data_IF_334530879304
#
_entry.id   IF_334530879304
#
_cell.length_a   1.000
_cell.length_b   1.000
_cell.length_c   1.000
_cell.angle_alpha   90.00
_cell.angle_beta   90.00
_cell.angle_gamma   90.00
#
_symmetry.space_group_name_H-M   'P 1'
#
loop_
_entity.id
_entity.type
_entity.pdbx_description
1 polymer ?
2 non-polymer ?
3 non-polymer ?
4 non-polymer ?
5 water ?
#
# COMPACT_ATOMS: atom_id res chain seq x y z
N UNK A 1 2.90 -15.38 5.28
CA UNK A 1 3.73 -14.50 4.43
C UNK A 1 3.23 -14.59 3.03
N UNK A 2 3.59 -13.58 2.24
CA UNK A 2 3.37 -13.58 0.83
C UNK A 2 4.70 -13.19 0.16
N UNK A 3 4.80 -13.53 -1.10
CA UNK A 3 6.00 -13.46 -1.89
C UNK A 3 5.70 -12.98 -3.28
N UNK A 4 6.66 -12.27 -3.86
CA UNK A 4 6.60 -11.80 -5.25
C UNK A 4 8.00 -11.70 -5.80
N UNK A 5 8.20 -12.35 -6.94
CA UNK A 5 9.46 -12.38 -7.66
C UNK A 5 9.35 -11.61 -8.95
N UNK A 6 10.22 -10.61 -9.12
CA UNK A 6 10.25 -9.80 -10.34
C UNK A 6 10.86 -10.58 -11.53
N UNK A 7 11.69 -11.56 -11.25
CA UNK A 7 12.22 -12.45 -12.29
C UNK A 7 11.12 -13.28 -12.91
N UNK A 8 10.86 -13.04 -14.18
CA UNK A 8 9.77 -13.69 -14.87
C UNK A 8 8.39 -13.14 -14.54
N UNK A 9 8.32 -12.03 -13.77
CA UNK A 9 7.03 -11.42 -13.50
C UNK A 9 6.32 -10.94 -14.79
N UNK A 10 5.00 -11.05 -14.76
CA UNK A 10 4.16 -10.46 -15.80
C UNK A 10 2.84 -10.05 -15.12
N UNK A 11 1.90 -9.53 -15.87
CA UNK A 11 0.63 -9.05 -15.26
C UNK A 11 -0.11 -10.09 -14.44
N UNK A 12 -0.09 -11.32 -14.93
CA UNK A 12 -0.74 -12.43 -14.24
C UNK A 12 -0.04 -12.70 -12.90
N UNK A 13 1.26 -12.88 -12.87
CA UNK A 13 1.93 -13.23 -11.63
C UNK A 13 1.84 -12.09 -10.56
N UNK A 14 1.82 -10.89 -11.05
CA UNK A 14 1.61 -9.71 -10.19
C UNK A 14 0.17 -9.75 -9.64
N UNK A 15 -0.79 -10.03 -10.52
CA UNK A 15 -2.16 -10.29 -10.09
C UNK A 15 -2.26 -11.32 -8.98
N UNK A 16 -1.53 -12.43 -9.09
CA UNK A 16 -1.57 -13.51 -8.09
C UNK A 16 -0.99 -12.97 -6.78
N UNK A 17 0.10 -12.19 -6.82
CA UNK A 17 0.66 -11.60 -5.63
C UNK A 17 -0.34 -10.61 -4.92
N UNK A 18 -1.01 -9.78 -5.68
CA UNK A 18 -1.90 -8.78 -5.09
C UNK A 18 -3.11 -9.52 -4.50
N UNK A 19 -3.58 -10.58 -5.20
CA UNK A 19 -4.62 -11.48 -4.65
C UNK A 19 -4.18 -12.09 -3.27
N UNK A 20 -2.97 -12.67 -3.21
CA UNK A 20 -2.39 -13.24 -1.98
C UNK A 20 -2.27 -12.18 -0.88
N UNK A 21 -1.80 -10.98 -1.26
CA UNK A 21 -1.71 -9.90 -0.27
C UNK A 21 -3.09 -9.65 0.36
N UNK A 22 -4.10 -9.46 -0.46
CA UNK A 22 -5.45 -9.17 0.03
C UNK A 22 -5.97 -10.31 0.90
N UNK A 23 -5.72 -11.52 0.46
CA UNK A 23 -6.14 -12.72 1.17
C UNK A 23 -5.43 -12.99 2.49
N UNK A 24 -4.31 -12.35 2.72
CA UNK A 24 -3.52 -12.53 3.94
C UNK A 24 -3.99 -11.56 5.02
N UNK A 25 -4.86 -10.61 4.69
CA UNK A 25 -5.32 -9.64 5.65
C UNK A 25 -6.60 -10.21 6.28
N UNK A 26 -6.65 -10.29 7.60
CA UNK A 26 -7.80 -10.91 8.23
C UNK A 26 -8.93 -9.89 8.40
N UNK A 27 -10.13 -10.42 8.33
CA UNK A 27 -11.35 -9.73 8.51
C UNK A 27 -12.41 -10.71 9.01
N UNK A 28 -13.40 -10.23 9.71
CA UNK A 28 -14.54 -11.07 10.10
C UNK A 28 -15.84 -10.58 9.43
N UNK A 29 -15.91 -9.33 8.99
CA UNK A 29 -17.10 -8.78 8.35
C UNK A 29 -16.77 -8.24 6.94
N UNK A 30 -17.79 -8.29 6.06
CA UNK A 30 -17.80 -7.45 4.85
C UNK A 30 -18.87 -6.38 4.95
N UNK A 31 -18.58 -5.24 4.36
CA UNK A 31 -19.48 -4.13 4.27
C UNK A 31 -19.70 -3.82 2.79
N UNK A 32 -20.92 -3.94 2.35
CA UNK A 32 -21.29 -3.92 0.95
C UNK A 32 -20.40 -4.83 0.14
N UNK A 33 -20.10 -5.99 0.72
CA UNK A 33 -19.34 -7.02 0.10
C UNK A 33 -17.84 -6.78 -0.04
N UNK A 34 -17.34 -5.81 0.72
CA UNK A 34 -15.95 -5.45 0.69
C UNK A 34 -15.41 -5.82 2.05
N UNK A 35 -14.33 -6.60 2.10
CA UNK A 35 -13.65 -6.88 3.36
C UNK A 35 -13.40 -5.65 4.23
N UNK A 36 -13.84 -5.72 5.50
CA UNK A 36 -13.63 -4.67 6.51
C UNK A 36 -12.46 -5.05 7.37
N UNK A 37 -11.40 -4.25 7.36
CA UNK A 37 -10.22 -4.64 8.12
C UNK A 37 -10.52 -4.50 9.60
N UNK A 38 -9.81 -5.30 10.40
CA UNK A 38 -10.07 -5.32 11.85
C UNK A 38 -9.69 -4.03 12.55
N UNK A 39 -10.35 -3.68 13.67
CA UNK A 39 -9.97 -2.52 14.48
C UNK A 39 -8.56 -2.63 15.07
N UNK A 40 -8.19 -3.82 15.52
CA UNK A 40 -6.88 -4.02 16.06
C UNK A 40 -6.56 -5.49 16.07
N UNK A 41 -5.28 -5.77 16.34
CA UNK A 41 -4.74 -7.12 16.41
C UNK A 41 -3.52 -7.04 17.32
N UNK A 42 -3.50 -7.88 18.37
CA UNK A 42 -2.40 -7.86 19.32
C UNK A 42 -1.26 -8.84 19.03
N UNK A 43 -0.04 -8.38 19.30
CA UNK A 43 1.16 -9.17 19.11
C UNK A 43 1.62 -9.21 17.67
N UNK A 44 2.32 -10.26 17.37
CA UNK A 44 3.03 -10.41 16.14
C UNK A 44 2.06 -10.64 14.97
N UNK A 45 0.84 -11.09 15.28
CA UNK A 45 -0.16 -11.27 14.27
C UNK A 45 -0.67 -10.00 13.60
N UNK A 46 -0.34 -8.85 14.19
CA UNK A 46 -0.61 -7.56 13.59
C UNK A 46 0.13 -7.35 12.26
N UNK A 47 1.23 -8.04 12.08
CA UNK A 47 2.10 -7.82 10.97
C UNK A 47 2.29 -8.96 9.98
N UNK A 48 2.13 -8.65 8.71
CA UNK A 48 2.29 -9.53 7.58
C UNK A 48 3.66 -9.26 6.99
N UNK A 49 4.35 -10.33 6.58
CA UNK A 49 5.64 -10.19 5.93
C UNK A 49 5.49 -10.48 4.44
N UNK A 50 6.00 -9.55 3.62
CA UNK A 50 6.08 -9.71 2.18
C UNK A 50 7.53 -9.91 1.80
N UNK A 51 7.83 -10.98 1.11
CA UNK A 51 9.14 -11.25 0.62
C UNK A 51 9.12 -10.83 -0.80
N UNK A 52 9.99 -9.88 -1.15
CA UNK A 52 10.08 -9.35 -2.49
C UNK A 52 11.47 -9.62 -3.04
N UNK A 53 11.51 -10.17 -4.25
CA UNK A 53 12.79 -10.56 -4.87
C UNK A 53 12.95 -9.74 -6.14
N UNK A 54 14.13 -9.13 -6.27
CA UNK A 54 14.41 -8.34 -7.46
C UNK A 54 14.75 -9.27 -8.60
N UNK A 55 15.01 -8.72 -9.77
CA UNK A 55 15.31 -9.52 -10.91
C UNK A 55 16.52 -10.52 -10.75
N UNK A 56 17.58 -10.11 -10.05
CA UNK A 56 18.71 -10.98 -9.77
C UNK A 56 18.48 -11.90 -8.61
N UNK A 57 17.31 -11.89 -8.00
CA UNK A 57 17.05 -12.85 -6.94
C UNK A 57 17.45 -12.40 -5.56
N UNK A 58 17.83 -11.13 -5.37
CA UNK A 58 18.02 -10.57 -4.02
C UNK A 58 16.69 -10.13 -3.43
N UNK A 59 16.62 -10.21 -2.13
CA UNK A 59 15.34 -10.11 -1.45
C UNK A 59 15.38 -9.14 -0.33
N UNK A 60 14.25 -8.50 -0.12
CA UNK A 60 13.95 -7.83 1.10
C UNK A 60 12.65 -8.42 1.64
N UNK A 61 12.45 -8.27 2.93
CA UNK A 61 11.24 -8.69 3.55
C UNK A 61 10.59 -7.44 4.16
N UNK A 62 9.33 -7.19 3.81
CA UNK A 62 8.63 -5.95 4.20
C UNK A 62 7.56 -6.33 5.21
N UNK A 63 7.47 -5.60 6.32
CA UNK A 63 6.46 -5.84 7.35
C UNK A 63 5.30 -4.90 7.18
N UNK A 64 4.09 -5.45 7.17
CA UNK A 64 2.90 -4.68 6.90
C UNK A 64 1.88 -4.85 8.04
N UNK A 65 1.36 -3.73 8.55
CA UNK A 65 0.34 -3.75 9.55
C UNK A 65 -1.01 -4.17 8.89
N UNK A 66 -1.56 -5.31 9.33
CA UNK A 66 -2.73 -5.91 8.70
C UNK A 66 -4.04 -5.18 8.97
N UNK A 67 -4.02 -4.21 9.87
CA UNK A 67 -5.21 -3.49 10.20
C UNK A 67 -5.39 -2.30 9.28
N UNK A 68 -4.29 -1.79 8.69
CA UNK A 68 -4.37 -0.60 7.78
C UNK A 68 -3.54 -0.68 6.47
N UNK A 69 -2.83 -1.78 6.28
CA UNK A 69 -1.95 -2.03 5.14
C UNK A 69 -0.77 -0.98 5.09
N UNK A 70 -0.36 -0.44 6.25
CA UNK A 70 0.82 0.43 6.30
C UNK A 70 2.06 -0.37 6.43
N UNK A 71 3.03 0.02 5.64
CA UNK A 71 4.36 -0.50 5.74
C UNK A 71 5.03 0.08 6.96
N UNK A 72 5.52 -0.79 7.83
CA UNK A 72 6.20 -0.38 9.02
C UNK A 72 7.75 -0.26 8.82
N UNK A 73 8.30 -1.14 8.02
CA UNK A 73 9.71 -1.31 7.87
C UNK A 73 10.01 -2.55 7.04
N UNK A 74 11.29 -2.86 6.91
CA UNK A 74 11.74 -3.91 6.03
C UNK A 74 13.09 -4.38 6.54
N UNK A 75 13.43 -5.56 6.16
CA UNK A 75 14.72 -6.16 6.44
C UNK A 75 15.45 -6.42 5.11
N UNK A 76 16.69 -6.01 5.09
CA UNK A 76 17.59 -6.17 3.95
C UNK A 76 18.96 -6.58 4.41
N UNK A 77 19.32 -7.83 4.05
CA UNK A 77 20.40 -8.64 4.58
C UNK A 77 20.28 -8.89 6.13
N UNK A 78 21.11 -8.25 6.94
CA UNK A 78 21.06 -8.38 8.40
C UNK A 78 20.73 -7.00 9.05
N UNK A 79 20.22 -6.05 8.26
CA UNK A 79 19.83 -4.77 8.75
C UNK A 79 18.36 -4.60 8.61
N UNK A 80 17.72 -4.23 9.71
CA UNK A 80 16.36 -3.77 9.65
C UNK A 80 16.23 -2.23 9.57
N UNK A 81 15.18 -1.79 8.92
CA UNK A 81 14.88 -0.39 8.69
C UNK A 81 13.39 -0.12 9.05
N UNK A 82 13.11 0.85 9.89
CA UNK A 82 11.77 1.15 10.31
C UNK A 82 11.54 2.65 10.15
N UNK A 83 10.32 3.03 9.74
CA UNK A 83 9.99 4.43 9.77
C UNK A 83 10.13 5.07 11.12
N UNK A 84 10.27 6.38 11.12
CA UNK A 84 10.41 7.13 12.37
C UNK A 84 9.00 7.52 12.85
N UNK A 85 8.26 6.59 13.38
CA UNK A 85 6.89 6.79 13.86
C UNK A 85 6.56 5.76 14.97
N UNK A 86 5.67 6.09 15.89
CA UNK A 86 5.41 5.16 17.01
C UNK A 86 4.93 3.77 16.60
N UNK A 87 4.08 3.68 15.59
CA UNK A 87 3.60 2.40 15.05
C UNK A 87 4.72 1.47 14.54
N UNK A 88 5.72 2.05 13.87
CA UNK A 88 6.87 1.28 13.44
C UNK A 88 7.75 0.95 14.62
N UNK A 89 7.92 1.82 15.61
CA UNK A 89 8.75 1.45 16.77
C UNK A 89 8.08 0.29 17.47
N UNK A 90 6.78 0.35 17.61
CA UNK A 90 6.08 -0.78 18.16
C UNK A 90 6.29 -2.04 17.33
N UNK A 91 6.20 -1.96 15.98
CA UNK A 91 6.40 -3.16 15.16
C UNK A 91 7.79 -3.78 15.36
N UNK A 92 8.79 -2.93 15.63
CA UNK A 92 10.16 -3.39 15.80
C UNK A 92 10.31 -4.27 17.04
N UNK A 93 9.28 -4.28 17.89
CA UNK A 93 9.29 -5.19 19.01
C UNK A 93 8.92 -6.58 18.64
N UNK A 94 8.35 -6.76 17.46
CA UNK A 94 7.83 -8.06 16.99
C UNK A 94 8.49 -8.64 15.74
N UNK A 95 8.98 -7.82 14.84
CA UNK A 95 9.57 -8.34 13.63
C UNK A 95 11.01 -8.02 13.42
N UNK A 96 11.68 -8.86 12.70
CA UNK A 96 13.06 -8.65 12.40
C UNK A 96 13.95 -8.51 13.63
N UNK A 97 13.61 -9.14 14.73
CA UNK A 97 14.41 -9.08 15.97
C UNK A 97 15.80 -9.67 15.73
N UNK A 98 15.83 -10.59 14.81
CA UNK A 98 17.02 -11.29 14.45
C UNK A 98 18.07 -10.43 13.71
N UNK A 99 17.69 -9.23 13.28
CA UNK A 99 18.62 -8.39 12.53
C UNK A 99 19.86 -8.07 13.40
N UNK A 100 21.04 -8.01 12.78
CA UNK A 100 22.24 -7.58 13.49
C UNK A 100 22.25 -6.08 13.84
N UNK A 101 21.65 -5.21 13.04
CA UNK A 101 21.37 -3.83 13.48
C UNK A 101 20.06 -3.38 12.94
N UNK A 102 19.56 -2.35 13.61
CA UNK A 102 18.31 -1.76 13.34
C UNK A 102 18.53 -0.26 13.09
N UNK A 103 18.15 0.17 11.92
CA UNK A 103 18.23 1.57 11.54
C UNK A 103 16.83 2.13 11.48
N UNK A 104 16.64 3.26 12.14
CA UNK A 104 15.41 4.01 12.02
C UNK A 104 15.59 5.06 10.92
N UNK A 105 14.76 5.00 9.90
CA UNK A 105 14.80 5.98 8.83
C UNK A 105 14.53 7.36 9.38
N UNK A 106 15.07 8.42 8.76
CA UNK A 106 14.84 9.82 9.25
C UNK A 106 13.54 10.46 8.76
N UNK A 107 12.51 9.67 8.54
CA UNK A 107 11.21 10.19 8.28
C UNK A 107 10.18 9.15 8.72
N UNK A 108 8.96 9.64 8.88
CA UNK A 108 7.77 8.77 8.99
C UNK A 108 7.35 8.27 7.60
N UNK A 109 6.34 7.44 7.57
CA UNK A 109 5.90 6.80 6.36
C UNK A 109 4.82 7.46 5.52
N UNK A 110 4.35 8.59 5.96
CA UNK A 110 3.32 9.27 5.23
C UNK A 110 3.79 9.90 3.93
N UNK A 111 2.86 10.06 3.02
CA UNK A 111 3.13 10.54 1.70
C UNK A 111 3.86 11.88 1.69
N UNK A 112 3.41 12.80 2.51
CA UNK A 112 3.94 14.13 2.59
C UNK A 112 5.41 14.16 2.94
N UNK A 113 5.76 13.48 4.01
CA UNK A 113 7.10 13.38 4.53
C UNK A 113 8.04 12.63 3.59
N UNK A 114 7.56 11.56 2.98
CA UNK A 114 8.35 10.77 2.02
C UNK A 114 8.66 11.58 0.77
N UNK A 115 7.69 12.36 0.30
CA UNK A 115 7.90 13.25 -0.89
C UNK A 115 8.90 14.34 -0.59
N UNK A 116 8.86 14.88 0.63
CA UNK A 116 9.85 15.89 1.06
C UNK A 116 11.23 15.25 1.02
N UNK A 117 11.37 14.10 1.70
CA UNK A 117 12.63 13.41 1.73
C UNK A 117 13.13 13.06 0.38
N UNK A 118 12.24 12.68 -0.53
CA UNK A 118 12.70 12.20 -1.83
C UNK A 118 13.04 13.37 -2.72
N UNK A 119 12.51 14.55 -2.41
CA UNK A 119 12.70 15.75 -3.26
C UNK A 119 11.73 15.86 -4.44
N UNK A 120 10.64 15.13 -4.38
CA UNK A 120 9.68 15.17 -5.45
C UNK A 120 8.27 14.65 -5.11
N UNK A 121 7.22 15.09 -5.78
CA UNK A 121 5.95 14.50 -5.46
C UNK A 121 5.74 13.22 -6.26
N UNK A 122 4.80 12.42 -5.82
CA UNK A 122 4.72 11.17 -6.53
C UNK A 122 4.02 11.28 -7.86
N UNK A 123 3.47 12.45 -8.22
CA UNK A 123 3.08 12.76 -9.60
C UNK A 123 4.25 12.65 -10.59
N UNK A 124 5.45 12.87 -10.11
CA UNK A 124 6.61 12.79 -10.96
C UNK A 124 7.41 11.50 -10.88
N UNK A 125 7.01 10.55 -10.03
CA UNK A 125 7.79 9.31 -9.88
C UNK A 125 7.12 8.17 -10.68
N UNK A 126 7.80 7.65 -11.73
CA UNK A 126 7.20 6.49 -12.42
C UNK A 126 7.05 5.25 -11.56
N UNK A 127 5.96 4.55 -11.78
CA UNK A 127 5.71 3.28 -11.12
C UNK A 127 5.45 2.24 -12.17
N UNK A 128 5.49 0.99 -11.74
CA UNK A 128 5.32 -0.17 -12.58
C UNK A 128 6.22 -1.28 -12.04
N UNK A 129 6.30 -2.40 -12.76
CA UNK A 129 7.11 -3.53 -12.28
C UNK A 129 8.62 -3.25 -12.40
N UNK A 130 9.03 -2.54 -13.48
CA UNK A 130 10.45 -2.18 -13.46
C UNK A 130 10.77 -1.25 -12.34
N UNK A 131 9.90 -0.28 -12.00
CA UNK A 131 10.22 0.65 -10.92
C UNK A 131 10.29 -0.14 -9.60
N UNK A 132 9.40 -1.11 -9.43
CA UNK A 132 9.44 -1.96 -8.24
C UNK A 132 10.74 -2.72 -8.09
N UNK A 133 11.22 -3.34 -9.17
CA UNK A 133 12.54 -3.98 -9.19
C UNK A 133 13.73 -3.07 -8.76
N UNK A 134 13.75 -1.85 -9.28
CA UNK A 134 14.66 -0.75 -8.83
C UNK A 134 14.53 -0.42 -7.37
N UNK A 135 13.30 -0.37 -6.87
CA UNK A 135 13.07 0.05 -5.49
C UNK A 135 13.63 -1.00 -4.55
N UNK A 136 13.36 -2.26 -4.85
CA UNK A 136 13.86 -3.40 -4.04
C UNK A 136 15.36 -3.25 -4.01
N UNK A 137 15.95 -3.01 -5.17
CA UNK A 137 17.42 -2.90 -5.24
C UNK A 137 17.96 -1.72 -4.43
N UNK A 138 17.30 -0.56 -4.52
CA UNK A 138 17.71 0.57 -3.73
C UNK A 138 17.67 0.25 -2.25
N UNK A 139 16.67 -0.51 -1.82
CA UNK A 139 16.47 -0.67 -0.39
C UNK A 139 17.47 -1.66 0.22
N UNK A 140 18.13 -2.45 -0.63
CA UNK A 140 19.20 -3.32 -0.23
C UNK A 140 20.41 -2.61 0.40
N UNK A 141 20.68 -1.37 -0.04
CA UNK A 141 21.76 -0.57 0.55
C UNK A 141 21.30 0.81 0.94
N UNK A 142 21.49 1.09 2.22
CA UNK A 142 20.97 2.26 2.81
C UNK A 142 21.45 3.48 2.08
N UNK A 143 20.50 4.32 1.70
CA UNK A 143 20.75 5.69 1.29
C UNK A 143 19.36 6.34 1.56
N UNK A 144 19.22 7.21 2.57
CA UNK A 144 17.88 7.59 3.00
C UNK A 144 17.10 8.37 1.94
N UNK A 145 17.81 9.23 1.21
CA UNK A 145 17.16 10.01 0.14
C UNK A 145 16.66 9.14 -0.96
N UNK A 146 17.50 8.27 -1.47
CA UNK A 146 17.08 7.29 -2.48
C UNK A 146 16.00 6.32 -1.97
N UNK A 147 16.13 5.86 -0.71
CA UNK A 147 15.13 5.02 -0.07
C UNK A 147 13.72 5.67 -0.06
N UNK A 148 13.62 6.97 0.20
CA UNK A 148 12.32 7.67 0.21
C UNK A 148 11.56 7.42 -1.10
N UNK A 149 12.23 7.62 -2.22
CA UNK A 149 11.61 7.46 -3.54
C UNK A 149 11.23 6.02 -3.76
N UNK A 150 12.11 5.11 -3.34
CA UNK A 150 11.84 3.70 -3.46
C UNK A 150 10.63 3.26 -2.59
N UNK A 151 10.51 3.78 -1.39
CA UNK A 151 9.37 3.50 -0.61
C UNK A 151 8.03 4.05 -1.19
N UNK A 152 8.05 5.20 -1.85
CA UNK A 152 6.86 5.69 -2.59
C UNK A 152 6.47 4.71 -3.68
N UNK A 153 7.47 4.17 -4.38
CA UNK A 153 7.16 3.15 -5.38
C UNK A 153 6.58 1.89 -4.73
N UNK A 154 7.27 1.45 -3.67
CA UNK A 154 6.91 0.19 -3.03
C UNK A 154 5.51 0.23 -2.45
N UNK A 155 5.17 1.35 -1.82
CA UNK A 155 3.85 1.52 -1.16
C UNK A 155 2.76 1.46 -2.23
N UNK A 156 2.99 2.18 -3.33
CA UNK A 156 2.02 2.25 -4.37
C UNK A 156 1.76 0.94 -5.11
N UNK A 157 2.83 0.20 -5.34
CA UNK A 157 2.78 -1.07 -6.04
C UNK A 157 2.34 -2.26 -5.22
N UNK A 158 2.22 -2.10 -3.90
CA UNK A 158 1.85 -3.19 -3.00
C UNK A 158 0.54 -2.82 -2.31
N UNK A 159 0.64 -1.98 -1.27
CA UNK A 159 -0.48 -1.59 -0.45
C UNK A 159 -1.61 -0.93 -1.25
N UNK A 160 -1.31 0.10 -2.04
CA UNK A 160 -2.37 0.82 -2.78
C UNK A 160 -3.03 -0.07 -3.85
N UNK A 161 -2.23 -0.93 -4.48
CA UNK A 161 -2.77 -1.93 -5.41
C UNK A 161 -3.65 -2.93 -4.67
N UNK A 162 -3.22 -3.36 -3.48
CA UNK A 162 -4.13 -4.21 -2.68
C UNK A 162 -5.51 -3.51 -2.40
N UNK A 163 -5.47 -2.24 -2.06
CA UNK A 163 -6.69 -1.50 -1.72
C UNK A 163 -7.66 -1.19 -2.86
N UNK A 164 -7.12 -1.02 -4.08
CA UNK A 164 -7.89 -0.65 -5.22
C UNK A 164 -7.56 -1.43 -6.45
N UNK A 165 -8.57 -2.03 -7.04
CA UNK A 165 -8.42 -2.77 -8.26
C UNK A 165 -7.91 -1.88 -9.40
N UNK A 166 -8.37 -0.63 -9.48
CA UNK A 166 -7.91 0.28 -10.50
C UNK A 166 -6.34 0.42 -10.43
N UNK A 167 -5.77 0.51 -9.24
CA UNK A 167 -4.33 0.76 -9.11
C UNK A 167 -3.59 -0.52 -9.49
N UNK A 168 -4.13 -1.66 -9.13
CA UNK A 168 -3.56 -2.95 -9.52
C UNK A 168 -3.48 -3.04 -11.04
N UNK A 169 -4.57 -2.67 -11.69
CA UNK A 169 -4.63 -2.60 -13.19
C UNK A 169 -3.63 -1.60 -13.80
N UNK A 170 -3.44 -0.48 -13.14
CA UNK A 170 -2.49 0.48 -13.58
C UNK A 170 -1.09 -0.12 -13.58
N UNK A 171 -0.73 -0.84 -12.51
CA UNK A 171 0.57 -1.51 -12.42
C UNK A 171 0.72 -2.63 -13.45
N UNK A 172 -0.36 -3.37 -13.65
CA UNK A 172 -0.35 -4.38 -14.68
C UNK A 172 -0.15 -3.78 -16.07
N UNK A 173 -0.69 -2.57 -16.32
CA UNK A 173 -0.42 -1.84 -17.57
C UNK A 173 1.07 -1.50 -17.68
N UNK A 174 1.79 -1.36 -16.56
CA UNK A 174 3.15 -0.88 -16.48
C UNK A 174 4.09 -2.02 -16.14
N UNK A 175 3.80 -3.19 -16.66
CA UNK A 175 4.61 -4.41 -16.32
C UNK A 175 5.99 -4.35 -16.96
N UNK A 176 6.11 -3.72 -18.13
CA UNK A 176 7.39 -3.71 -18.85
C UNK A 176 7.86 -2.30 -19.19
N UNK A 177 7.11 -1.29 -18.77
CA UNK A 177 7.41 0.14 -18.92
C UNK A 177 6.81 0.95 -17.79
N UNK A 178 7.66 1.65 -17.07
CA UNK A 178 7.16 2.49 -15.96
C UNK A 178 6.45 3.72 -16.50
N UNK A 179 5.47 4.21 -15.74
CA UNK A 179 4.86 5.46 -16.03
C UNK A 179 4.40 6.10 -14.76
N UNK A 180 4.44 7.43 -14.71
CA UNK A 180 3.94 8.10 -13.52
C UNK A 180 2.46 7.71 -13.33
N UNK A 181 1.99 7.70 -12.07
CA UNK A 181 0.57 7.40 -11.84
C UNK A 181 -0.41 8.41 -12.44
N UNK A 182 -1.58 7.92 -12.81
CA UNK A 182 -2.65 8.80 -13.26
C UNK A 182 -3.12 9.62 -12.08
N UNK A 183 -3.72 10.75 -12.39
CA UNK A 183 -4.32 11.53 -11.32
C UNK A 183 -5.42 10.77 -10.59
N UNK A 184 -6.17 9.97 -11.31
CA UNK A 184 -7.14 9.07 -10.69
C UNK A 184 -6.49 8.20 -9.57
N UNK A 185 -5.35 7.64 -9.89
CA UNK A 185 -4.55 6.86 -8.95
C UNK A 185 -4.21 7.68 -7.70
N UNK A 186 -3.68 8.88 -7.90
CA UNK A 186 -3.33 9.73 -6.80
C UNK A 186 -4.55 10.00 -5.92
N UNK A 187 -5.64 10.35 -6.58
CA UNK A 187 -6.92 10.67 -5.91
C UNK A 187 -7.43 9.52 -5.05
N UNK A 188 -7.39 8.30 -5.57
CA UNK A 188 -7.85 7.16 -4.81
C UNK A 188 -7.01 6.93 -3.57
N UNK A 189 -5.69 7.07 -3.74
CA UNK A 189 -4.75 6.91 -2.65
C UNK A 189 -5.19 7.86 -1.58
N UNK A 190 -5.24 9.13 -1.95
CA UNK A 190 -5.54 10.20 -1.01
C UNK A 190 -6.94 10.01 -0.34
N UNK A 191 -7.83 9.23 -0.94
CA UNK A 191 -9.22 9.10 -0.46
C UNK A 191 -9.54 7.81 0.27
N UNK A 192 -8.55 6.94 0.46
CA UNK A 192 -8.85 5.62 0.96
C UNK A 192 -9.55 5.65 2.31
N UNK A 193 -9.01 6.45 3.20
CA UNK A 193 -9.59 6.62 4.51
C UNK A 193 -11.02 7.22 4.46
N UNK A 194 -11.18 8.28 3.69
CA UNK A 194 -12.48 8.91 3.50
C UNK A 194 -13.53 7.97 2.91
N UNK A 195 -13.18 7.30 1.83
CA UNK A 195 -14.08 6.28 1.26
C UNK A 195 -14.42 5.16 2.22
N UNK A 196 -13.39 4.69 2.90
CA UNK A 196 -13.56 3.59 3.83
C UNK A 196 -14.59 4.06 4.89
N UNK A 197 -14.43 5.27 5.37
CA UNK A 197 -15.38 5.80 6.32
C UNK A 197 -16.84 5.93 5.79
N UNK A 198 -17.01 6.54 4.63
CA UNK A 198 -18.28 6.81 4.10
C UNK A 198 -19.03 5.56 3.64
N UNK A 199 -18.31 4.51 3.26
CA UNK A 199 -18.94 3.25 2.96
C UNK A 199 -19.51 2.63 4.24
N UNK A 200 -18.74 2.72 5.32
CA UNK A 200 -19.22 2.27 6.61
C UNK A 200 -20.42 3.12 7.13
N UNK A 201 -20.36 4.43 7.02
CA UNK A 201 -21.50 5.29 7.45
C UNK A 201 -22.77 5.10 6.60
N UNK A 202 -22.58 4.78 5.34
CA UNK A 202 -23.66 4.38 4.46
C UNK A 202 -24.53 3.20 5.00
N UNK A 203 -24.00 2.30 5.82
CA UNK A 203 -24.73 1.07 6.26
C UNK A 203 -26.11 1.37 6.93
N UNK A 204 -26.15 2.34 7.82
CA UNK A 204 -27.43 2.81 8.37
C UNK A 204 -27.93 4.10 7.77
N UNK A 205 -27.62 4.35 6.53
CA UNK A 205 -28.03 5.57 5.88
C UNK A 205 -28.51 5.28 4.47
N UNK A 206 -29.12 4.12 4.31
CA UNK A 206 -29.63 3.63 3.02
C UNK A 206 -28.66 3.62 1.86
N UNK A 207 -27.41 3.28 2.16
CA UNK A 207 -26.37 3.25 1.17
C UNK A 207 -25.90 4.62 0.71
N UNK A 208 -26.34 5.71 1.37
CA UNK A 208 -25.98 7.08 1.00
C UNK A 208 -24.85 7.54 1.90
N UNK A 209 -23.81 8.15 1.34
CA UNK A 209 -22.70 8.73 2.15
C UNK A 209 -23.24 9.93 2.96
N UNK A 210 -22.79 10.05 4.20
CA UNK A 210 -23.02 11.30 4.98
C UNK A 210 -22.36 12.50 4.35
N UNK A 211 -21.12 12.35 3.84
CA UNK A 211 -20.36 13.45 3.22
C UNK A 211 -19.81 12.94 1.89
N UNK A 212 -20.05 13.67 0.77
CA UNK A 212 -19.55 13.17 -0.51
C UNK A 212 -18.04 13.10 -0.55
N UNK A 213 -17.51 12.20 -1.36
CA UNK A 213 -16.08 12.10 -1.57
C UNK A 213 -15.83 12.60 -2.98
N UNK A 214 -14.90 13.55 -3.13
CA UNK A 214 -14.46 14.06 -4.47
C UNK A 214 -13.23 13.24 -4.99
N UNK A 215 -13.38 12.68 -6.20
CA UNK A 215 -12.31 11.97 -6.89
C UNK A 215 -12.06 12.54 -8.28
N UNK A 216 -10.87 12.27 -8.80
CA UNK A 216 -10.58 12.46 -10.23
C UNK A 216 -10.83 11.12 -10.89
N UNK A 217 -11.49 11.10 -12.06
CA UNK A 217 -11.82 9.85 -12.78
C UNK A 217 -10.78 9.52 -13.91
N UNK A 218 -10.92 8.33 -14.55
CA UNK A 218 -9.95 7.86 -15.57
C UNK A 218 -9.73 8.76 -16.78
N UNK A 219 -10.63 9.74 -16.93
CA UNK A 219 -10.52 10.74 -17.99
C UNK A 219 -9.96 12.11 -17.51
N UNK A 220 -9.61 12.25 -16.22
CA UNK A 220 -9.07 13.53 -15.72
C UNK A 220 -10.05 14.50 -15.05
N UNK A 221 -11.35 14.16 -15.08
CA UNK A 221 -12.41 15.01 -14.49
C UNK A 221 -12.74 14.68 -13.04
N UNK A 222 -12.97 15.73 -12.24
CA UNK A 222 -13.29 15.60 -10.82
C UNK A 222 -14.80 15.29 -10.71
N UNK A 223 -15.14 14.38 -9.79
CA UNK A 223 -16.52 13.83 -9.68
C UNK A 223 -16.81 13.56 -8.23
N UNK A 224 -18.07 13.48 -7.91
CA UNK A 224 -18.47 13.23 -6.58
C UNK A 224 -19.06 11.89 -6.35
N UNK A 225 -18.59 11.25 -5.31
CA UNK A 225 -19.13 9.91 -4.96
C UNK A 225 -20.08 10.15 -3.79
N UNK A 226 -21.35 9.76 -3.95
CA UNK A 226 -22.40 10.09 -2.94
C UNK A 226 -23.06 8.83 -2.35
N UNK A 227 -22.84 7.67 -2.96
CA UNK A 227 -23.50 6.47 -2.50
C UNK A 227 -22.80 5.22 -3.01
N UNK A 228 -23.21 4.08 -2.46
CA UNK A 228 -22.57 2.77 -2.74
C UNK A 228 -22.91 2.19 -4.10
N UNK A 229 -23.74 2.88 -4.91
CA UNK A 229 -23.99 2.42 -6.29
C UNK A 229 -22.86 2.86 -7.23
N UNK A 230 -21.96 3.70 -6.79
CA UNK A 230 -20.83 4.11 -7.57
C UNK A 230 -19.87 2.97 -7.90
N UNK A 231 -19.27 2.98 -9.07
CA UNK A 231 -18.34 1.91 -9.42
C UNK A 231 -17.20 1.82 -8.42
N UNK A 232 -16.71 2.96 -7.96
CA UNK A 232 -15.62 2.98 -7.02
C UNK A 232 -15.92 1.98 -5.92
N UNK A 233 -17.17 1.97 -5.47
CA UNK A 233 -17.61 1.13 -4.38
C UNK A 233 -17.89 -0.30 -4.86
N UNK A 234 -18.54 -0.42 -6.01
CA UNK A 234 -18.97 -1.74 -6.46
C UNK A 234 -17.86 -2.48 -7.16
N UNK A 235 -16.90 -1.78 -7.79
CA UNK A 235 -16.00 -2.38 -8.75
C UNK A 235 -14.57 -1.79 -8.67
N UNK A 236 -14.09 -1.48 -7.48
CA UNK A 236 -12.75 -0.88 -7.34
C UNK A 236 -12.16 -1.15 -5.94
N UNK A 237 -12.65 -0.48 -4.91
CA UNK A 237 -12.09 -0.61 -3.58
C UNK A 237 -12.22 -2.10 -3.15
N UNK A 238 -11.15 -2.66 -2.55
CA UNK A 238 -11.10 -4.04 -2.10
C UNK A 238 -10.94 -4.27 -0.65
N UNK A 239 -10.68 -3.21 0.10
CA UNK A 239 -10.38 -3.27 1.53
C UNK A 239 -10.82 -1.98 2.19
N UNK A 240 -11.44 -2.08 3.34
CA UNK A 240 -11.88 -0.92 4.05
C UNK A 240 -11.12 -0.78 5.33
N UNK A 241 -10.59 0.42 5.51
CA UNK A 241 -10.11 0.84 6.82
C UNK A 241 -11.28 0.97 7.80
N UNK A 242 -11.19 0.22 8.91
CA UNK A 242 -12.13 0.32 10.00
C UNK A 242 -12.28 1.77 10.53
N UNK A 243 -13.52 2.25 10.74
CA UNK A 243 -13.71 3.62 11.30
C UNK A 243 -13.13 3.76 12.71
N UNK A 244 -12.98 2.65 13.43
CA UNK A 244 -12.25 2.72 14.68
C UNK A 244 -10.82 3.31 14.53
N UNK A 245 -10.21 3.12 13.37
CA UNK A 245 -8.90 3.69 13.10
C UNK A 245 -8.95 5.02 12.27
N UNK A 246 -10.09 5.68 12.19
CA UNK A 246 -10.21 6.91 11.44
C UNK A 246 -10.57 8.10 12.33
X LIG B 1 -26.01 7.74 -6.33
X LIG B 1 -26.84 8.99 -6.67
X LIG B 1 -27.18 9.02 -8.17
X LIG B 1 -25.94 8.90 -9.04
X LIG B 1 -25.07 7.70 -8.61
X LIG B 1 -23.70 7.81 -9.28
X LIG B 1 -28.11 9.59 -4.61
X LIG B 1 -29.48 9.48 -4.01
X LIG B 1 -28.05 9.03 -5.84
X LIG B 1 -27.80 10.23 -8.59
X LIG B 1 -26.35 8.84 -10.42
X LIG B 1 -24.87 7.69 -7.17
X LIG B 1 -23.01 6.55 -9.23
X LIG B 1 -27.18 10.13 -3.98
X LIG C 1 9.75 -5.96 -14.69
X LIG C 1 10.65 -5.60 -15.74
X LIG C 1 9.76 -7.47 -14.48
X LIG C 1 11.05 -7.87 -13.92
X LIG C 1 9.31 -8.15 -15.80
X LIG C 1 9.47 -9.56 -15.82
X LIG D 1 -14.66 -7.09 -4.21
X LIG D 1 -14.13 -8.05 -5.14
X LIG D 1 -15.71 -6.33 -4.99
X LIG D 1 -15.13 -5.23 -5.71
X LIG D 1 -16.81 -5.84 -4.07
X LIG D 1 -18.07 -6.10 -4.69
X LIG E 1 2.73 1.92 3.35
X LIG E 1 2.76 2.58 4.58
X LIG E 1 1.43 1.23 3.00
X LIG E 1 0.36 2.15 2.73
#
# INVERSE_FOLDING_TARGET
DVSFRLSGADPSSYGMFIKDLRNALPHTEKVYNIPLLLPSVSGAGRYLLMHLFNYDGNTITVAVDVTNVYIMGYLALTTSYFFNEPAADLASQYVFRSARRKITLPYSGNYERLQIAAGKPREKIPIGLPALDTAISTLLHYDSTAAAGALLVLIQTTAEAARFKYIEQQIQERAYRDEVPSSATISLENSWSGLSKQIQLAQGNNGVFRTPTVLVDSKGNRVQITNVTSNVVTSNIQLLLNTKNI
NAG C1 C2 C3 C4 C5 C6 C7 C8 N2 O3 O4 O5 O6 O7
GOL C1 O1 C2 O2 C3 O3
GOL C1 O1 C2 O2 C3 O3
EDO C1 O1 C2 O2
#
